data_IF_392113204891
#
_entry.id   IF_392113204891
#
_cell.length_a   1.000
_cell.length_b   1.000
_cell.length_c   1.000
_cell.angle_alpha   90.00
_cell.angle_beta   90.00
_cell.angle_gamma   90.00
#
_symmetry.space_group_name_H-M   'P 1'
#
loop_
_entity.id
_entity.type
_entity.pdbx_description
1 polymer ?
#
# COMPACT_ATOMS: atom_id res chain seq x y z
N UNK A 1 -3.02 -13.67 5.83
CA UNK A 1 -2.78 -12.97 5.18
C UNK A 1 -3.97 -12.88 4.42
N UNK A 2 -4.03 -11.16 4.05
CA UNK A 2 -5.87 -11.01 3.54
C UNK A 2 -4.95 -10.42 2.02
N UNK A 3 -5.54 -10.70 0.98
CA UNK A 3 -5.78 -10.14 -0.19
C UNK A 3 -6.45 -10.05 -1.23
N UNK A 4 -6.19 -8.90 -2.11
CA UNK A 4 -7.42 -8.12 -2.77
C UNK A 4 -6.71 -9.03 -3.87
N UNK A 5 -7.78 -10.09 -5.01
CA UNK A 5 -7.63 -10.87 -6.18
C UNK A 5 -8.34 -10.41 -7.26
N UNK A 6 -8.67 -10.55 -8.43
CA UNK A 6 -9.21 -10.66 -9.42
C UNK A 6 -10.13 -11.93 -10.26
N UNK A 7 -11.36 -12.10 -10.52
CA UNK A 7 -11.62 -13.19 -11.01
C UNK A 7 -10.74 -13.15 -12.62
N UNK A 8 -10.11 -13.73 -13.22
CA UNK A 8 -9.89 -13.51 -14.48
C UNK A 8 -9.43 -12.38 -14.99
N UNK A 9 -9.61 -11.68 -15.86
CA UNK A 9 -9.25 -10.42 -16.91
C UNK A 9 -10.22 -9.53 -16.44
N UNK A 10 -11.74 -10.32 -16.61
CA UNK A 10 -13.03 -9.75 -16.86
C UNK A 10 -13.94 -9.54 -16.01
N UNK A 11 -13.62 -10.38 -14.72
CA UNK A 11 -14.11 -10.52 -13.58
C UNK A 11 -14.07 -9.61 -12.54
N UNK A 12 -14.56 -9.47 -11.95
CA UNK A 12 -14.94 -8.53 -10.36
C UNK A 12 -13.43 -8.66 -9.00
N UNK A 13 -13.21 -7.97 -8.48
CA UNK A 13 -12.25 -8.18 -7.07
C UNK A 13 -13.11 -8.62 -5.99
N UNK A 14 -12.16 -9.35 -5.53
CA UNK A 14 -12.65 -9.82 -4.33
C UNK A 14 -11.59 -9.73 -3.09
N UNK A 15 -11.72 -10.18 -2.15
CA UNK A 15 -10.76 -10.64 -0.87
C UNK A 15 -10.65 -11.89 -0.68
N UNK A 16 -9.59 -12.60 -1.39
CA UNK A 16 -9.00 -13.71 -0.92
C UNK A 16 -7.81 -13.61 0.85
N UNK A 17 -8.62 -15.01 1.67
CA UNK A 17 -7.70 -15.16 2.67
C UNK A 17 -6.97 -16.36 2.83
N UNK A 18 -6.11 -16.18 2.94
CA UNK A 18 -4.50 -17.42 3.24
C UNK A 18 -4.50 -17.24 4.83
N UNK A 19 -4.98 -18.89 5.02
CA UNK A 19 -4.58 -18.95 6.73
C UNK A 19 -3.12 -18.96 6.97
N UNK A 20 -2.56 -18.34 8.29
CA UNK A 20 -1.75 -18.55 8.62
C UNK A 20 -0.85 -19.73 9.33
N UNK A 21 0.08 -19.61 10.26
CA UNK A 21 0.51 -20.64 11.54
C UNK A 21 0.22 -20.06 12.76
N UNK A 22 -0.32 -18.74 12.66
CA UNK A 22 -0.54 -18.90 14.30
C UNK A 22 -1.48 -19.75 15.12
N UNK A 23 -0.81 -19.82 15.92
CA UNK A 23 -2.05 -20.67 17.15
C UNK A 23 -2.90 -19.94 17.84
N UNK A 24 -2.89 -18.15 17.71
CA UNK A 24 -3.93 -17.88 18.02
C UNK A 24 -5.25 -17.65 17.14
N UNK A 25 -6.33 -17.43 17.53
CA UNK A 25 -7.46 -17.30 16.62
C UNK A 25 -7.61 -15.77 16.20
N UNK A 26 -8.19 -15.24 15.25
CA UNK A 26 -9.06 -13.72 15.31
C UNK A 26 -10.22 -13.50 16.28
N UNK A 27 -10.24 -12.49 17.03
CA UNK A 27 -11.37 -12.43 18.00
C UNK A 27 -12.69 -12.20 17.33
N UNK A 28 -13.43 -13.07 17.45
CA UNK A 28 -14.98 -13.04 16.92
C UNK A 28 -15.85 -12.11 17.29
N UNK A 29 -15.69 -11.46 17.66
CA UNK A 29 -16.30 -10.39 18.46
C UNK A 29 -16.55 -9.16 17.88
N UNK A 30 -16.29 -8.81 16.30
CA UNK A 30 -15.72 -7.86 15.41
C UNK A 30 -14.50 -6.60 16.02
N UNK A 31 -14.03 -7.28 17.18
CA UNK A 31 -12.36 -6.17 17.35
C UNK A 31 -11.47 -7.11 16.45
N UNK A 32 -11.89 -7.83 16.00
CA UNK A 32 -10.11 -8.47 15.27
C UNK A 32 -9.74 -7.96 13.60
N UNK A 33 -8.97 -7.59 13.41
CA UNK A 33 -8.14 -7.08 12.39
C UNK A 33 -7.28 -7.96 11.89
N UNK A 34 -7.38 -8.14 10.51
CA UNK A 34 -6.16 -8.57 9.75
C UNK A 34 -5.03 -7.93 9.71
N UNK A 35 -3.83 -8.16 10.06
CA UNK A 35 -2.84 -7.20 10.04
C UNK A 35 -2.06 -7.05 8.99
N UNK A 36 -1.81 -8.33 8.44
CA UNK A 36 -0.78 -8.61 7.16
C UNK A 36 -2.06 -9.14 5.69
N UNK A 37 -1.83 -7.69 5.19
CA UNK A 37 -2.68 -6.87 3.98
C UNK A 37 -1.81 -7.17 2.86
N UNK A 38 -2.03 -7.12 1.72
CA UNK A 38 -2.08 -7.20 0.17
C UNK A 38 -2.80 -6.27 -0.86
N UNK A 39 -2.15 -5.00 -1.39
CA UNK A 39 -3.28 -4.45 -2.39
C UNK A 39 -3.29 -5.31 -3.57
N UNK A 40 -3.89 -4.99 -4.65
CA UNK A 40 -4.07 -5.11 -5.92
C UNK A 40 -2.99 -4.90 -6.58
N UNK A 41 -2.84 -5.89 -7.71
CA UNK A 41 -1.93 -5.30 -8.52
C UNK A 41 -2.88 -4.98 -9.55
N UNK A 42 -2.38 -3.76 -10.48
CA UNK A 42 -2.87 -3.28 -11.51
C UNK A 42 -2.25 -3.56 -12.97
N UNK A 43 -3.39 -4.33 -13.29
CA UNK A 43 -2.88 -5.13 -14.87
C UNK A 43 -2.07 -4.78 -16.03
N UNK A 44 -2.71 -2.93 -16.08
CA UNK A 44 -1.84 -1.83 -17.01
C UNK A 44 -0.59 -1.52 -16.47
N UNK A 45 -0.48 -1.57 -15.11
CA UNK A 45 0.76 -1.19 -14.55
C UNK A 45 1.91 -2.42 -14.88
N UNK A 46 1.82 -3.40 -14.43
CA UNK A 46 2.65 -4.34 -14.56
C UNK A 46 2.80 -4.49 -16.21
N UNK A 47 1.99 -4.53 -16.66
CA UNK A 47 1.96 -4.43 -18.77
C UNK A 47 3.54 -2.99 -19.20
N UNK A 48 3.28 -2.00 -18.21
CA UNK A 48 4.12 -1.15 -18.08
C UNK A 48 5.04 -1.46 -17.59
N UNK A 49 5.28 -1.76 -16.51
CA UNK A 49 6.76 -2.43 -15.67
C UNK A 49 7.43 -3.16 -16.67
N UNK A 50 6.61 -4.05 -17.38
CA UNK A 50 7.20 -5.44 -18.11
C UNK A 50 7.94 -4.73 -19.12
N UNK A 51 7.32 -3.65 -20.43
CA UNK A 51 7.43 -3.20 -21.43
C UNK A 51 8.77 -2.12 -21.13
N UNK A 52 8.72 -1.35 -19.96
CA UNK A 52 9.84 -0.26 -19.38
C UNK A 52 10.99 -1.35 -19.41
N UNK A 53 11.40 -2.67 -19.37
CA UNK A 53 12.43 -3.80 -19.14
C UNK A 53 13.06 -3.70 -17.67
N UNK A 54 13.76 -4.52 -17.35
CA UNK A 54 14.94 -4.82 -15.99
C UNK A 54 16.16 -3.92 -16.43
N UNK A 55 15.82 -2.83 -16.92
CA UNK A 55 16.92 -1.38 -17.20
C UNK A 55 17.16 -0.71 -16.19
N UNK A 56 18.34 -0.84 -15.29
CA UNK A 56 18.76 -0.13 -13.76
C UNK A 56 18.10 1.27 -14.38
N UNK A 57 17.72 2.10 -13.16
CA UNK A 57 18.23 3.34 -12.82
C UNK A 57 17.50 4.52 -13.75
N UNK A 58 16.58 5.15 -14.45
CA UNK A 58 15.83 6.43 -14.53
C UNK A 58 15.50 7.16 -13.47
N UNK A 59 16.31 7.72 -12.60
CA UNK A 59 15.87 9.03 -11.91
C UNK A 59 15.30 9.82 -12.91
N UNK A 60 13.57 9.83 -12.79
CA UNK A 60 13.09 10.57 -13.07
C UNK A 60 12.65 11.55 -12.05
N UNK A 61 13.43 12.91 -11.82
CA UNK A 61 13.05 13.82 -11.02
C UNK A 61 11.64 14.64 -10.96
N UNK A 62 10.91 13.83 -10.26
CA UNK A 62 9.08 14.21 -10.76
C UNK A 62 9.07 14.74 -9.47
N UNK A 63 9.13 16.30 -9.89
CA UNK A 63 8.49 17.57 -8.80
C UNK A 63 7.60 17.59 -8.28
N UNK A 64 7.00 16.71 -7.43
CA UNK A 64 6.13 17.03 -6.32
C UNK A 64 5.80 18.21 -6.25
N UNK A 65 4.55 18.49 -6.73
CA UNK A 65 4.40 20.13 -6.10
C UNK A 65 4.27 20.28 -3.99
N UNK A 66 5.61 21.10 -4.32
CA UNK A 66 5.47 21.52 -2.97
C UNK A 66 4.20 22.25 -1.94
N UNK A 67 3.29 22.10 -1.44
CA UNK A 67 2.65 22.47 -0.58
C UNK A 67 2.73 23.70 -0.57
N UNK A 68 2.53 24.77 -0.90
CA UNK A 68 2.61 26.54 -0.56
C UNK A 68 1.92 26.37 0.53
N UNK A 69 2.68 26.93 1.69
CA UNK A 69 1.62 27.26 3.21
C UNK A 69 1.84 26.52 4.09
N UNK A 70 2.76 26.69 5.09
CA UNK A 70 2.38 27.34 5.99
C UNK A 70 3.45 27.46 7.12
N UNK A 71 4.29 27.89 7.13
CA UNK A 71 5.15 28.95 8.33
C UNK A 71 4.51 28.81 9.75
N UNK A 72 5.14 27.47 10.09
CA UNK A 72 4.37 27.04 11.73
C UNK A 72 6.34 27.27 12.25
N UNK A 73 6.42 28.57 12.48
CA UNK A 73 8.06 28.28 13.23
C UNK A 73 7.34 28.52 15.05
N UNK A 74 7.34 27.27 15.37
CA UNK A 74 7.02 26.87 16.35
C UNK A 74 8.17 27.81 17.73
N UNK A 75 7.87 28.52 18.50
CA UNK A 75 9.36 29.04 19.23
C UNK A 75 9.51 28.51 20.36
N UNK A 76 11.10 27.92 20.40
CA UNK A 76 11.75 27.40 21.41
C UNK A 76 11.00 27.69 23.22
N UNK A 77 10.16 26.26 23.64
CA UNK A 77 9.44 26.16 24.80
C UNK A 77 10.87 26.53 25.49
N UNK A 78 11.26 27.17 25.97
CA UNK A 78 11.67 27.36 27.30
C UNK A 78 11.55 27.40 28.41
N UNK A 79 11.36 25.59 28.72
CA UNK A 79 11.11 25.67 30.37
C UNK A 79 12.40 25.56 31.54
N UNK A 80 11.98 26.73 32.20
CA UNK A 80 13.13 26.95 33.45
C UNK A 80 11.98 26.13 34.17
#
# INVERSE_FOLDING_TARGET
DARISTDGLLGGAYVSLEPGGSMDNIPQDGSGEIQYTRGSVDLLTLFASFASGNGGSASTNGTSPAPAGADDSAPPEDYQ
#
